data_IF_165003321285
#
_entry.id   IF_165003321285
#
_cell.length_a   1.000
_cell.length_b   1.000
_cell.length_c   1.000
_cell.angle_alpha   90.00
_cell.angle_beta   90.00
_cell.angle_gamma   90.00
#
_symmetry.space_group_name_H-M   'P 1'
#
loop_
_entity.id
_entity.type
_entity.pdbx_description
1 polymer ?
#
# COMPACT_ATOMS: atom_id res chain seq x y z
N UNK A 1 49.95 0.43 -33.95
CA UNK A 1 49.13 0.13 -32.64
C UNK A 1 48.10 0.30 -32.88
N UNK A 2 46.94 -0.34 -33.48
CA UNK A 2 45.46 0.05 -34.04
C UNK A 2 44.97 0.46 -33.02
N UNK A 3 43.60 2.01 -33.27
CA UNK A 3 42.82 2.59 -32.35
C UNK A 3 41.49 2.14 -32.44
N UNK A 4 41.24 1.11 -33.53
CA UNK A 4 40.05 0.71 -33.65
C UNK A 4 39.58 -0.59 -32.42
N UNK A 5 40.77 -1.10 -32.03
CA UNK A 5 40.54 -2.22 -30.94
C UNK A 5 40.32 -1.59 -29.66
N UNK A 6 40.67 -0.86 -29.36
CA UNK A 6 40.38 0.06 -28.17
C UNK A 6 38.97 0.54 -27.96
N UNK A 7 38.64 0.93 -28.90
CA UNK A 7 36.75 1.58 -29.43
C UNK A 7 36.25 0.65 -29.27
N UNK A 8 36.30 -1.02 -29.83
CA UNK A 8 35.78 -1.85 -29.97
C UNK A 8 35.24 -2.56 -28.19
N UNK A 9 36.41 -2.06 -27.77
CA UNK A 9 36.29 -3.19 -26.17
C UNK A 9 35.36 -1.67 -24.98
N UNK A 10 35.99 -0.51 -25.18
CA UNK A 10 35.15 0.29 -24.99
C UNK A 10 33.55 0.39 -24.75
N UNK A 11 33.09 -0.04 -26.13
CA UNK A 11 31.71 0.16 -26.50
C UNK A 11 31.08 -1.42 -25.96
N UNK A 12 32.18 -2.54 -25.95
CA UNK A 12 31.72 -3.44 -25.08
C UNK A 12 31.59 -3.53 -23.93
N UNK A 13 32.15 -2.84 -22.88
CA UNK A 13 32.15 -2.41 -21.88
C UNK A 13 30.63 -1.62 -21.38
N UNK A 14 30.50 -0.84 -22.25
CA UNK A 14 29.24 0.15 -22.12
C UNK A 14 28.16 -0.47 -22.65
N UNK A 15 28.12 -1.26 -23.49
CA UNK A 15 26.56 -2.14 -23.58
C UNK A 15 26.64 -3.32 -22.17
N UNK A 16 28.21 -3.72 -21.36
CA UNK A 16 27.83 -4.41 -20.33
C UNK A 16 27.28 -4.00 -19.08
N UNK A 17 27.55 -2.49 -18.77
CA UNK A 17 27.22 -1.57 -17.56
C UNK A 17 25.49 -1.32 -17.94
N UNK A 18 24.90 -1.11 -19.03
CA UNK A 18 23.87 -0.75 -19.48
C UNK A 18 22.65 -2.04 -18.89
N UNK A 19 23.36 -3.07 -19.11
CA UNK A 19 22.28 -4.37 -18.98
C UNK A 19 22.33 -4.85 -17.63
N UNK A 20 23.24 -4.62 -16.77
CA UNK A 20 23.24 -4.80 -15.27
C UNK A 20 22.01 -3.57 -14.58
N UNK A 21 21.46 -2.53 -15.08
CA UNK A 21 20.59 -1.57 -14.26
C UNK A 21 19.38 -2.16 -15.08
N UNK A 22 19.01 -3.21 -15.68
CA UNK A 22 17.55 -3.59 -16.17
C UNK A 22 16.75 -4.60 -15.24
N UNK A 23 17.34 -5.03 -14.48
CA UNK A 23 17.04 -5.85 -13.08
C UNK A 23 16.83 -5.50 -12.01
N UNK A 24 15.59 -4.54 -11.66
CA UNK A 24 15.76 -4.13 -10.61
C UNK A 24 14.70 -5.64 -9.85
N UNK A 25 14.59 -6.13 -9.02
CA UNK A 25 13.50 -7.08 -8.27
C UNK A 25 12.33 -6.05 -7.85
N UNK A 26 11.30 -6.58 -8.62
CA UNK A 26 10.32 -6.31 -7.93
C UNK A 26 9.78 -7.47 -7.13
N UNK A 27 10.03 -7.16 -5.65
CA UNK A 27 9.68 -8.06 -4.66
C UNK A 27 8.39 -8.26 -4.50
N UNK A 28 7.87 -9.83 -4.75
CA UNK A 28 6.36 -10.03 -4.85
C UNK A 28 5.74 -9.61 -3.41
N UNK A 29 4.51 -9.61 -3.21
CA UNK A 29 3.96 -9.01 -1.70
C UNK A 29 4.32 -10.04 -1.22
N UNK A 30 4.68 -10.29 0.46
CA UNK A 30 4.82 -10.95 1.24
C UNK A 30 3.69 -11.73 1.30
N UNK A 31 3.51 -12.90 0.83
CA UNK A 31 2.27 -13.83 1.54
C UNK A 31 1.59 -13.50 2.65
N UNK A 32 0.67 -13.07 2.67
CA UNK A 32 -0.08 -12.61 3.86
C UNK A 32 -0.64 -14.26 4.37
N UNK A 33 -0.24 -14.41 5.63
CA UNK A 33 -0.26 -15.34 6.47
C UNK A 33 -1.74 -15.28 7.05
N UNK A 34 -2.16 -16.00 6.72
CA UNK A 34 -4.01 -16.28 7.65
C UNK A 34 -4.12 -17.23 8.58
N UNK A 35 -3.84 -17.05 9.85
CA UNK A 35 -3.62 -17.90 10.78
C UNK A 35 -5.12 -18.54 11.10
N UNK A 36 -6.46 -18.21 10.97
CA UNK A 36 -7.70 -18.65 11.61
C UNK A 36 -8.68 -19.97 10.29
N UNK A 37 -9.61 -20.36 11.13
CA UNK A 37 -10.52 -21.22 10.63
C UNK A 37 -11.53 -20.63 10.48
N UNK A 38 -11.92 -19.28 11.17
CA UNK A 38 -13.19 -18.11 10.98
C UNK A 38 -12.31 -17.29 10.81
N UNK A 39 -13.08 -16.68 9.98
CA UNK A 39 -13.15 -15.16 9.84
C UNK A 39 -13.87 -14.21 10.38
N UNK A 40 -13.36 -12.89 10.73
CA UNK A 40 -14.16 -11.75 11.87
C UNK A 40 -15.40 -11.32 10.87
N UNK A 41 -16.36 -11.02 11.47
CA UNK A 41 -17.83 -10.44 10.73
C UNK A 41 -17.45 -9.13 10.89
N UNK A 42 -17.16 -8.93 12.21
CA UNK A 42 -17.47 -6.94 11.78
C UNK A 42 -15.87 -6.44 11.90
N UNK A 43 -15.20 -5.94 11.27
CA UNK A 43 -14.19 -5.07 11.20
C UNK A 43 -14.16 -3.41 11.11
N UNK A 44 -13.16 -2.78 12.01
CA UNK A 44 -13.19 -1.46 11.72
C UNK A 44 -11.55 -1.04 11.25
N UNK A 45 -11.60 -0.16 10.45
CA UNK A 45 -10.38 -0.27 10.02
C UNK A 45 -9.91 1.58 10.91
N UNK A 46 -8.39 1.37 11.41
CA UNK A 46 -8.12 1.95 12.38
C UNK A 46 -7.51 2.65 11.98
N UNK A 47 -7.26 4.47 12.03
CA UNK A 47 -5.91 5.30 11.68
C UNK A 47 -5.46 4.95 11.37
N UNK A 48 -4.59 5.12 10.23
CA UNK A 48 -2.83 4.55 9.90
C UNK A 48 -1.85 5.71 10.41
N UNK A 49 -0.84 4.97 11.06
CA UNK A 49 0.42 5.61 11.51
C UNK A 49 0.99 6.10 10.96
N UNK A 50 1.53 7.18 10.27
CA UNK A 50 2.26 8.17 9.38
C UNK A 50 3.84 8.09 9.84
N UNK A 51 4.54 7.29 9.58
CA UNK A 51 5.85 7.38 9.42
C UNK A 51 7.02 8.09 8.75
N UNK A 52 5.40 9.04 7.67
CA UNK A 52 6.40 10.09 6.49
C UNK A 52 6.59 11.34 6.55
N UNK A 53 6.68 12.25 6.05
CA UNK A 53 7.19 13.72 6.05
C UNK A 53 5.82 14.21 5.74
N UNK A 54 4.99 13.73 4.79
CA UNK A 54 3.55 14.14 4.40
C UNK A 54 2.62 14.16 5.31
N UNK A 55 1.89 15.04 5.61
CA UNK A 55 1.35 15.17 7.15
C UNK A 55 -0.12 14.23 6.46
N UNK A 56 -0.47 14.15 5.54
CA UNK A 56 -1.66 13.69 4.90
C UNK A 56 -1.73 12.21 4.20
N UNK A 57 -0.38 11.78 4.49
CA UNK A 57 -0.48 10.27 3.93
C UNK A 57 -1.31 8.99 4.83
N UNK A 58 -1.46 9.18 5.96
CA UNK A 58 -2.23 8.23 6.79
C UNK A 58 -3.37 8.37 6.90
N UNK A 59 -3.60 9.68 6.50
CA UNK A 59 -5.41 10.14 6.04
C UNK A 59 -5.99 9.21 4.79
N UNK A 60 -5.25 9.84 3.78
CA UNK A 60 -5.28 9.61 2.39
C UNK A 60 -5.23 7.86 2.17
N UNK A 61 -4.04 7.46 2.48
CA UNK A 61 -4.12 6.00 2.27
C UNK A 61 -5.49 5.18 3.13
N UNK A 62 -5.59 5.85 4.29
CA UNK A 62 -6.93 5.15 5.68
C UNK A 62 -7.65 5.13 4.31
N UNK A 63 -8.45 6.30 3.65
CA UNK A 63 -9.68 6.78 3.38
C UNK A 63 -9.74 5.98 1.95
N UNK A 64 -8.69 5.54 0.88
CA UNK A 64 -8.72 4.56 -0.12
C UNK A 64 -8.15 3.25 0.20
N UNK A 65 -7.68 2.85 1.12
CA UNK A 65 -7.87 1.61 1.72
C UNK A 65 -9.31 1.20 2.01
N UNK A 66 -10.22 1.81 2.89
CA UNK A 66 -11.23 1.49 3.23
C UNK A 66 -12.52 1.41 1.63
N UNK A 67 -12.35 2.30 0.89
CA UNK A 67 -13.15 2.41 -0.12
C UNK A 67 -12.83 1.20 -0.75
N UNK A 68 -11.88 0.62 -1.17
CA UNK A 68 -11.68 -1.09 -1.62
C UNK A 68 -11.88 -2.05 -0.63
N UNK A 69 -11.54 -1.95 0.63
CA UNK A 69 -12.44 -2.40 1.79
C UNK A 69 -13.30 -3.51 1.98
N UNK A 70 -14.02 -2.04 1.88
CA UNK A 70 -15.68 -1.86 1.87
C UNK A 70 -16.59 -3.09 1.15
N UNK A 71 -15.27 -3.12 -0.06
CA UNK A 71 -15.87 -4.75 -1.07
C UNK A 71 -15.92 -5.64 -0.92
N UNK A 72 -14.98 -5.96 0.45
CA UNK A 72 -15.34 -7.37 0.85
C UNK A 72 -15.66 -8.08 1.60
N UNK A 73 -17.40 -7.50 1.54
CA UNK A 73 -18.35 -8.52 2.52
C UNK A 73 -18.13 -8.16 3.94
N UNK A 74 -17.56 -7.42 4.71
CA UNK A 74 -17.15 -7.50 5.88
C UNK A 74 -18.33 -6.52 6.66
N UNK A 75 -18.48 -6.69 7.56
CA UNK A 75 -19.44 -6.23 8.40
C UNK A 75 -18.08 -4.25 8.84
N UNK A 76 -17.88 -3.91 8.19
CA UNK A 76 -17.18 -2.54 8.33
C UNK A 76 -17.68 -1.31 9.00
N UNK A 77 -17.23 -1.12 10.22
CA UNK A 77 -17.52 0.11 10.49
C UNK A 77 -17.10 1.45 9.75
N UNK A 78 -18.01 2.62 9.76
CA UNK A 78 -18.02 3.71 9.63
C UNK A 78 -16.67 4.54 9.75
N UNK A 79 -15.88 5.38 9.55
CA UNK A 79 -14.80 5.79 10.00
C UNK A 79 -14.81 7.07 10.91
N UNK A 80 -15.67 7.88 10.25
CA UNK A 80 -16.37 8.72 11.17
C UNK A 80 -16.53 8.43 12.76
N UNK A 81 -17.40 7.44 12.48
CA UNK A 81 -17.45 6.93 13.85
C UNK A 81 -16.56 6.50 14.71
N UNK A 82 -15.63 5.65 14.04
CA UNK A 82 -13.88 5.33 14.53
C UNK A 82 -13.60 6.49 15.33
N UNK A 83 -13.29 7.60 14.52
CA UNK A 83 -12.60 8.48 14.71
C UNK A 83 -13.48 9.46 16.22
N UNK A 84 -14.35 9.26 16.02
CA UNK A 84 -15.47 10.05 17.02
C UNK A 84 -14.90 9.21 18.40
N UNK A 85 -15.27 8.17 17.87
CA UNK A 85 -15.24 7.13 19.53
C UNK A 85 -13.95 7.13 19.92
N UNK A 86 -12.68 7.23 19.57
CA UNK A 86 -11.56 7.10 19.78
C UNK A 86 -11.01 8.62 20.36
N UNK A 87 -11.31 9.53 19.55
CA UNK A 87 -10.91 10.86 20.25
C UNK A 87 -11.65 11.00 21.19
N UNK A 88 -13.16 10.46 21.86
CA UNK A 88 -13.64 11.04 22.79
C UNK A 88 -13.04 9.90 23.89
N UNK A 89 -12.26 8.67 24.01
CA UNK A 89 -11.56 8.02 24.99
C UNK A 89 -10.68 8.54 25.00
N UNK A 90 -9.72 9.34 24.09
CA UNK A 90 -7.94 9.65 24.30
C UNK A 90 -7.35 8.33 24.07
N UNK A 91 -7.51 7.54 22.98
CA UNK A 91 -6.99 6.14 22.53
C UNK A 91 -6.36 6.14 21.41
N UNK A 92 -6.18 7.73 20.68
CA UNK A 92 -5.22 7.87 20.02
C UNK A 92 -3.75 7.08 19.85
N UNK A 93 -3.34 7.28 21.32
CA UNK A 93 -1.80 7.12 21.24
C UNK A 93 -1.60 5.79 21.74
N UNK A 94 -2.55 4.79 21.81
CA UNK A 94 -2.66 3.25 21.94
C UNK A 94 -2.54 2.43 20.62
N UNK A 95 -3.17 3.78 19.29
CA UNK A 95 -3.21 3.03 18.51
C UNK A 95 -1.68 3.01 17.88
N UNK A 96 -0.57 3.63 18.51
CA UNK A 96 0.65 3.59 17.76
C UNK A 96 1.50 2.62 18.71
N UNK A 97 0.96 2.24 19.64
CA UNK A 97 1.96 0.97 20.53
C UNK A 97 1.35 -0.28 19.81
N UNK A 98 0.40 -0.64 19.26
CA UNK A 98 -0.20 -1.71 18.69
C UNK A 98 -0.37 -2.82 19.76
N UNK A 99 -0.25 -2.84 20.88
CA UNK A 99 -0.05 -3.73 22.21
C UNK A 99 -1.18 -4.59 21.99
N UNK A 100 -1.23 -5.82 22.26
CA UNK A 100 -2.69 -6.72 22.45
C UNK A 100 -3.61 -6.28 23.22
N UNK A 101 -3.18 -5.74 24.26
CA UNK A 101 -3.97 -5.33 25.32
C UNK A 101 -4.78 -3.76 24.70
N UNK A 102 -4.18 -3.00 24.86
CA UNK A 102 -4.70 -1.57 23.96
C UNK A 102 -5.73 -2.29 22.65
N UNK A 103 -5.35 -2.69 21.59
CA UNK A 103 -5.97 -3.60 20.74
C UNK A 103 -7.58 -4.10 21.16
N UNK A 104 -7.67 -5.03 22.12
CA UNK A 104 -8.51 -5.62 22.37
C UNK A 104 -9.44 -4.81 23.56
N UNK A 105 -9.02 -4.03 23.86
CA UNK A 105 -10.18 -3.13 24.56
C UNK A 105 -10.66 -1.50 23.65
N UNK A 106 -9.51 -1.29 22.49
CA UNK A 106 -10.55 -0.85 21.08
C UNK A 106 -11.32 -1.58 20.35
N UNK A 107 -11.12 -2.53 20.14
CA UNK A 107 -12.79 -3.98 19.77
C UNK A 107 -13.29 -3.91 20.57
N UNK A 108 -13.47 -4.40 21.47
CA UNK A 108 -14.78 -4.08 22.43
C UNK A 108 -15.19 -2.91 22.49
N UNK A 109 -14.89 -1.69 22.19
CA UNK A 109 -15.20 -0.25 22.62
C UNK A 109 -16.02 -0.08 21.28
N UNK A 110 -15.59 -0.71 20.32
CA UNK A 110 -15.96 -0.08 19.32
C UNK A 110 -16.98 -1.11 18.50
N UNK A 111 -17.20 -3.01 19.00
CA UNK A 111 -17.92 -4.04 19.26
C UNK A 111 -17.67 -4.43 18.08
N UNK A 112 -16.51 -4.67 17.71
CA UNK A 112 -15.68 -5.20 16.84
C UNK A 112 -15.19 -6.54 16.74
N UNK A 113 -15.37 -7.52 15.89
CA UNK A 113 -14.60 -8.62 16.25
C UNK A 113 -13.06 -8.54 15.49
N UNK A 114 -12.66 -7.68 14.79
CA UNK A 114 -11.37 -7.33 14.51
C UNK A 114 -11.09 -6.20 13.99
N UNK A 115 -9.47 -5.53 14.20
CA UNK A 115 -9.17 -4.51 13.94
C UNK A 115 -7.96 -4.19 12.86
N UNK A 116 -8.29 -3.66 11.72
CA UNK A 116 -6.87 -3.46 10.59
C UNK A 116 -6.10 -2.45 10.99
N UNK A 117 -5.25 -2.44 11.34
CA UNK A 117 -4.32 -1.41 11.99
C UNK A 117 -2.84 -1.51 10.39
N UNK A 118 -2.62 -0.06 10.16
CA UNK A 118 -1.38 -0.18 9.00
C UNK A 118 -0.18 1.46 9.33
N UNK A 119 0.25 0.95 8.91
CA UNK A 119 1.93 1.79 9.31
C UNK A 119 2.03 2.31 7.22
N UNK A 120 2.09 3.42 7.14
CA UNK A 120 2.80 4.58 6.20
C UNK A 120 4.41 4.55 6.29
N UNK A 121 4.69 3.99 5.76
CA UNK A 121 6.48 3.76 5.80
C UNK A 121 6.99 4.73 4.77
N UNK A 122 6.59 4.93 3.56
CA UNK A 122 6.67 5.78 2.14
C UNK A 122 5.78 6.35 1.83
N UNK A 123 5.72 7.67 1.26
CA UNK A 123 4.23 8.63 0.75
C UNK A 123 5.10 9.48 -0.07
N UNK A 124 5.84 9.37 -1.33
CA UNK A 124 6.67 10.75 -1.53
C UNK A 124 6.82 10.35 -3.11
N UNK A 125 7.57 11.46 -3.48
CA UNK A 125 8.11 11.41 -4.88
C UNK A 125 9.77 12.31 -4.83
N UNK A 126 10.49 11.40 -5.37
CA UNK A 126 11.92 11.44 -5.86
C UNK A 126 11.98 12.07 -7.60
N UNK A 127 12.61 13.65 -7.44
CA UNK A 127 12.94 14.01 -8.36
C UNK A 127 14.04 14.01 -8.72
N UNK A 128 14.83 13.17 -9.99
CA UNK A 128 16.11 13.30 -10.63
C UNK A 128 16.14 14.27 -11.95
N UNK A 129 16.86 15.03 -12.66
CA UNK A 129 17.22 15.74 -13.75
C UNK A 129 16.34 15.47 -14.62
N UNK A 130 15.79 13.70 -14.75
CA UNK A 130 15.08 13.21 -16.30
C UNK A 130 14.07 11.97 -15.84
N UNK A 131 14.02 12.14 -14.93
CA UNK A 131 12.91 11.11 -13.56
C UNK A 131 12.28 11.28 -12.76
N UNK A 132 11.22 11.13 -12.46
CA UNK A 132 10.40 11.11 -11.42
C UNK A 132 9.85 10.10 -10.64
N UNK A 133 10.18 9.30 -9.50
CA UNK A 133 10.18 7.97 -9.01
C UNK A 133 8.85 8.46 -8.28
N UNK A 134 7.38 8.11 -7.74
CA UNK A 134 6.51 7.66 -6.97
C UNK A 134 6.42 6.41 -6.39
N UNK A 135 6.91 6.45 -5.25
CA UNK A 135 6.59 5.56 -4.45
C UNK A 135 5.35 5.87 -2.90
N UNK A 136 5.15 4.52 -2.72
CA UNK A 136 4.10 4.46 -1.75
C UNK A 136 4.45 3.40 -1.06
N UNK A 137 4.64 3.20 0.31
CA UNK A 137 5.01 1.82 1.29
C UNK A 137 3.98 1.81 2.38
N UNK A 138 3.12 0.51 2.72
CA UNK A 138 2.24 0.45 3.32
C UNK A 138 2.80 -1.27 4.18
N UNK A 139 2.63 -1.06 5.73
CA UNK A 139 2.79 -2.38 6.35
C UNK A 139 1.38 -2.28 6.83
N UNK A 140 0.78 -3.34 6.69
CA UNK A 140 -0.74 -3.75 7.34
C UNK A 140 -1.14 -4.86 7.99
N UNK A 141 -1.76 -4.77 8.97
CA UNK A 141 -2.23 -6.31 9.90
C UNK A 141 -3.44 -6.23 10.09
N UNK A 142 -4.40 -7.22 10.40
CA UNK A 142 -5.82 -7.61 10.78
C UNK A 142 -5.56 -8.34 12.08
N UNK A 143 -6.11 -7.55 13.31
CA UNK A 143 -5.68 -8.04 14.62
C UNK A 143 -7.03 -8.45 15.37
N UNK A 144 -7.37 -9.59 15.66
CA UNK A 144 -8.53 -10.48 16.36
C UNK A 144 -8.12 -10.07 17.68
N UNK A 145 -9.48 -9.00 18.37
CA UNK A 145 -9.86 -8.48 19.00
C UNK A 145 -10.33 -9.69 20.32
N UNK A 146 -10.19 -10.81 20.25
CA UNK A 146 -10.78 -11.67 21.35
C UNK A 146 -9.19 -11.99 21.81
N UNK A 147 -8.18 -12.30 21.01
CA UNK A 147 -6.81 -13.46 21.19
C UNK A 147 -5.87 -11.77 20.73
N UNK A 148 -5.83 -10.84 20.75
CA UNK A 148 -5.28 -9.43 20.44
C UNK A 148 -3.97 -10.16 19.51
N UNK A 149 -4.20 -11.54 19.15
CA UNK A 149 -3.67 -12.08 17.75
C UNK A 149 -4.07 -11.60 15.81
N UNK A 150 -2.44 -11.88 15.91
CA UNK A 150 -2.47 -11.37 14.27
C UNK A 150 -3.09 -12.16 13.08
N UNK A 151 -4.40 -11.87 12.72
CA UNK A 151 -4.77 -12.60 11.51
C UNK A 151 -4.46 -12.77 10.38
N UNK A 152 -3.49 -11.96 10.11
CA UNK A 152 -3.49 -11.27 8.13
C UNK A 152 -2.22 -10.20 8.55
N UNK A 153 -1.09 -9.94 8.45
CA UNK A 153 -0.03 -9.34 8.15
C UNK A 153 0.44 -8.95 6.31
N UNK A 154 0.43 -8.05 5.80
CA UNK A 154 0.71 -7.64 4.37
C UNK A 154 2.09 -6.57 4.54
N UNK A 155 3.03 -6.30 4.01
CA UNK A 155 3.99 -5.62 3.40
C UNK A 155 4.17 -5.20 2.28
N UNK A 156 4.12 -4.26 1.71
CA UNK A 156 3.58 -3.95 0.34
C UNK A 156 4.55 -2.40 -0.42
N UNK A 157 5.54 -2.18 -1.28
CA UNK A 157 5.86 -1.00 -1.31
C UNK A 157 5.48 -0.77 -2.80
N UNK A 158 4.57 -0.18 -3.78
CA UNK A 158 4.46 0.43 -4.96
C UNK A 158 5.13 1.35 -5.57
N UNK A 159 5.98 0.77 -7.23
CA UNK A 159 6.35 2.63 -7.62
C UNK A 159 5.73 2.80 -8.44
N UNK A 160 5.82 3.97 -9.43
CA UNK A 160 5.32 4.76 -10.71
C UNK A 160 5.96 5.32 -11.05
N UNK A 161 7.16 5.09 -12.21
CA UNK A 161 8.40 5.80 -12.91
C UNK A 161 7.57 6.78 -14.30
N UNK A 162 7.76 7.67 -13.82
CA UNK A 162 7.29 8.54 -15.26
C UNK A 162 8.83 9.08 -15.53
N UNK A 163 8.70 8.97 -17.15
CA UNK A 163 10.54 8.78 -18.08
C UNK A 163 10.20 9.88 -18.83
N UNK A 164 9.48 11.09 -18.74
CA UNK A 164 8.93 11.94 -19.50
C UNK A 164 8.95 13.20 -19.08
N UNK A 165 9.96 13.41 -18.76
CA UNK A 165 9.89 15.30 -18.83
C UNK A 165 10.39 15.72 -20.03
N UNK A 166 9.31 16.93 -21.28
CA UNK A 166 9.84 17.26 -21.95
C UNK A 166 10.67 18.45 -21.77
N UNK A 167 12.00 18.65 -22.24
CA UNK A 167 13.20 19.00 -22.19
C UNK A 167 12.85 20.12 -23.15
N UNK A 168 11.43 20.73 -23.00
CA UNK A 168 11.36 22.07 -24.02
C UNK A 168 11.63 22.97 -22.99
N UNK A 169 13.06 23.56 -23.05
CA UNK A 169 13.67 24.61 -22.57
C UNK A 169 13.37 26.22 -23.42
N UNK A 170 12.18 26.12 -23.74
CA UNK A 170 11.72 27.46 -24.53
C UNK A 170 10.16 27.91 -23.58
N UNK A 171 10.31 28.31 -22.98
CA UNK A 171 9.48 30.08 -23.27
C UNK A 171 8.51 29.76 -22.82
N UNK A 172 7.71 28.83 -21.30
CA UNK A 172 6.79 29.10 -20.62
C UNK A 172 7.02 28.59 -19.28
N UNK A 173 7.95 29.47 -18.06
CA UNK A 173 8.69 29.22 -16.99
C UNK A 173 7.23 29.17 -16.10
N UNK A 174 5.79 30.04 -16.69
CA UNK A 174 4.96 30.80 -15.42
C UNK A 174 3.80 29.41 -15.59
N UNK A 175 3.41 29.15 -16.21
CA UNK A 175 2.22 28.46 -16.65
C UNK A 175 2.72 26.46 -16.51
N UNK A 176 3.94 26.18 -16.36
CA UNK A 176 4.47 25.00 -16.12
C UNK A 176 4.29 24.59 -14.38
N UNK A 177 4.30 25.52 -13.88
CA UNK A 177 4.79 25.22 -12.04
C UNK A 177 3.23 24.80 -11.49
N UNK A 178 2.22 25.51 -12.25
CA UNK A 178 0.49 25.19 -11.82
C UNK A 178 0.29 23.80 -12.29
N UNK A 179 0.36 23.89 -13.82
CA UNK A 179 0.57 21.37 -14.36
C UNK A 179 1.25 21.00 -13.47
N UNK A 180 2.64 21.21 -13.26
CA UNK A 180 3.39 20.37 -12.62
C UNK A 180 2.98 19.96 -11.00
N UNK A 181 2.20 20.86 -10.66
CA UNK A 181 1.70 20.73 -8.84
C UNK A 181 0.42 19.35 -9.13
N UNK A 182 -0.25 20.20 -10.03
CA UNK A 182 -1.82 19.08 -10.31
C UNK A 182 -1.24 17.96 -10.73
N UNK A 183 -0.26 17.22 -12.13
CA UNK A 183 0.35 16.64 -12.28
C UNK A 183 0.58 16.01 -10.73
N UNK A 184 1.31 16.59 -10.62
CA UNK A 184 2.06 15.89 -8.85
C UNK A 184 1.13 15.00 -8.41
N UNK A 185 -0.21 15.73 -7.75
CA UNK A 185 -1.08 15.04 -7.22
C UNK A 185 -1.44 13.63 -7.52
N UNK A 186 -1.64 13.92 -8.87
CA UNK A 186 -2.67 13.14 -9.69
C UNK A 186 -1.34 11.99 -10.09
N UNK A 187 -0.67 11.57 -10.10
CA UNK A 187 0.47 10.38 -9.89
C UNK A 187 0.32 9.66 -8.69
N UNK A 188 0.69 10.50 -7.45
CA UNK A 188 1.04 10.22 -6.13
C UNK A 188 -0.47 9.39 -5.76
N UNK A 189 -1.72 9.91 -6.09
CA UNK A 189 -3.09 9.79 -6.08
C UNK A 189 -2.73 7.90 -6.64
N UNK A 190 -2.46 7.93 -7.43
CA UNK A 190 -3.04 6.37 -8.23
C UNK A 190 -1.81 5.48 -7.94
N UNK A 191 -0.81 6.14 -7.15
CA UNK A 191 0.25 4.77 -7.28
C UNK A 191 -0.13 4.34 -5.52
N UNK A 192 -0.62 5.40 -4.75
CA UNK A 192 -1.28 4.97 -3.60
C UNK A 192 -2.75 3.86 -4.51
N UNK A 193 -3.87 4.47 -5.02
CA UNK A 193 -4.98 3.76 -5.02
C UNK A 193 -4.69 1.93 -6.02
N UNK A 194 -3.78 1.94 -6.60
CA UNK A 194 -2.77 1.00 -6.86
C UNK A 194 -2.41 -0.03 -5.58
N UNK A 195 -1.68 0.45 -4.88
CA UNK A 195 -0.87 -0.20 -3.76
C UNK A 195 -2.08 -0.26 -2.91
N UNK A 196 -2.96 0.31 -2.30
CA UNK A 196 -4.57 -0.20 -1.66
C UNK A 196 -5.34 -1.08 -1.98
N UNK A 197 -5.12 -1.20 -3.58
CA UNK A 197 -5.97 -1.95 -4.19
C UNK A 197 -5.13 -3.49 -3.97
N UNK A 198 -3.69 -3.59 -4.12
CA UNK A 198 -3.05 -4.62 -4.26
C UNK A 198 -2.92 -5.27 -2.88
N UNK A 199 -2.73 -4.30 -1.91
CA UNK A 199 -2.78 -4.75 -0.07
C UNK A 199 -4.40 -5.54 0.22
N UNK A 200 -5.30 -4.69 -0.39
CA UNK A 200 -6.91 -5.22 -0.25
C UNK A 200 -6.99 -6.59 -0.50
N UNK A 201 -6.63 -6.87 -1.81
CA UNK A 201 -7.07 -8.14 -2.58
C UNK A 201 -6.04 -9.44 -2.14
N UNK A 202 -4.91 -8.94 -0.78
CA UNK A 202 -4.50 -10.20 -0.07
C UNK A 202 -5.16 -10.04 1.30
N UNK A 203 -6.15 -9.74 1.68
CA UNK A 203 -7.36 -10.33 2.95
C UNK A 203 -8.51 -11.39 1.93
N UNK A 204 -8.23 -12.11 3.35
CA UNK A 204 -9.53 -13.19 2.48
C UNK A 204 -10.42 -12.66 2.53
N UNK A 205 -11.81 -13.06 1.53
CA UNK A 205 -13.06 -12.47 1.68
C UNK A 205 -13.98 -13.65 2.36
N UNK A 206 -14.84 -12.69 3.12
CA UNK A 206 -15.84 -14.27 3.86
C UNK A 206 -16.34 -14.91 2.88
N UNK A 207 -17.14 -14.49 1.70
CA UNK A 207 -17.57 -15.14 0.63
C UNK A 207 -16.65 -16.33 -0.03
N UNK A 208 -16.01 -16.30 -0.49
CA UNK A 208 -14.78 -16.89 -1.53
C UNK A 208 -14.81 -17.89 -0.05
N UNK A 209 -14.53 -18.30 1.21
CA UNK A 209 -14.35 -19.38 2.18
C UNK A 209 -15.75 -19.82 2.13
N UNK A 210 -16.58 -19.26 1.99
CA UNK A 210 -18.21 -20.16 2.68
C UNK A 210 -18.35 -20.58 1.37
N UNK A 211 -17.87 -20.42 0.12
CA UNK A 211 -18.30 -21.46 -1.00
C UNK A 211 -17.28 -22.50 -1.08
N UNK A 212 -17.95 -23.82 -1.09
CA UNK A 212 -17.04 -24.98 -1.05
C UNK A 212 -16.60 -24.88 -2.30
N UNK A 213 -15.21 -25.24 -2.69
CA UNK A 213 -14.58 -25.34 -4.22
C UNK A 213 -15.24 -26.19 -5.20
N UNK A 214 -15.52 -25.50 -6.24
CA UNK A 214 -16.28 -25.92 -7.54
C UNK A 214 -15.85 -27.60 -7.67
N UNK A 215 -16.67 -28.51 -7.14
CA UNK A 215 -16.30 -29.62 -7.89
C UNK A 215 -16.23 -29.99 -9.57
N UNK A 216 -14.87 -29.90 -9.70
CA UNK A 216 -14.33 -30.47 -11.07
C UNK A 216 -15.20 -31.92 -11.21
N UNK A 217 -15.97 -31.50 -11.95
CA UNK A 217 -16.76 -32.77 -12.79
C UNK A 217 -15.57 -33.67 -13.42
N UNK A 218 -14.58 -33.95 -13.16
CA UNK A 218 -13.77 -34.92 -14.26
C UNK A 218 -14.57 -35.73 -14.89
N UNK A 219 -15.02 -35.26 -16.28
CA UNK A 219 -15.61 -36.16 -17.67
C UNK A 219 -14.19 -36.69 -17.63
N UNK A 220 -14.30 -38.43 -17.22
CA UNK A 220 -13.61 -39.10 -17.76
C UNK A 220 -14.37 -39.83 -19.24
N UNK A 221 -13.64 -39.63 -20.18
CA UNK A 221 -14.29 -40.45 -21.58
C UNK A 221 -13.03 -41.34 -22.07
#
# INVERSE_FOLDING_TARGET
MQPKICLGLLLLTLTAILACCAQMPTHPPRSATFETSRLPTRVAVLPFVNRTSSPEAGTALRKMFYNFFSSLNYHDLELALIDTTLKRQGLYDSILSQDPVSMQRIGQLLGVDALITAEVLDYGKLYALVYADTSVHLKASMIDCVTGKRLWETEHETHTRQGDVPLSLTGVAGALIKTAVSFQQASILHTAAKLCLEVVQTIPNPETMASPPPKIAYLVH
#
